data_IF_197948391642
#
_entry.id   IF_197948391642
#
_cell.length_a   1.000
_cell.length_b   1.000
_cell.length_c   1.000
_cell.angle_alpha   90.00
_cell.angle_beta   90.00
_cell.angle_gamma   90.00
#
_symmetry.space_group_name_H-M   'P 1'
#
loop_
_entity.id
_entity.type
_entity.pdbx_description
1 polymer ?
#
# COMPACT_ATOMS: atom_id res chain seq x y z
N UNK A 1 -12.81 -44.89 -36.81
CA UNK A 1 -13.00 -45.31 -35.18
C UNK A 1 -12.15 -43.84 -34.77
N UNK A 2 -12.79 -42.97 -34.61
CA UNK A 2 -12.95 -41.81 -34.30
C UNK A 2 -12.93 -41.58 -32.98
N UNK A 3 -11.68 -41.50 -31.92
CA UNK A 3 -11.01 -41.16 -30.82
C UNK A 3 -11.61 -39.49 -30.38
N UNK A 4 -12.73 -39.40 -29.75
CA UNK A 4 -13.08 -38.37 -29.03
C UNK A 4 -12.16 -38.28 -27.94
N UNK A 5 -11.06 -37.13 -27.94
CA UNK A 5 -10.50 -36.70 -27.01
C UNK A 5 -11.15 -35.46 -26.01
N UNK A 6 -12.01 -35.65 -25.69
CA UNK A 6 -12.34 -34.78 -24.18
C UNK A 6 -11.47 -34.22 -23.66
N UNK A 7 -11.46 -32.95 -24.34
CA UNK A 7 -10.40 -32.16 -22.73
C UNK A 7 -11.34 -31.31 -21.64
N UNK A 8 -11.34 -32.35 -20.74
CA UNK A 8 -12.36 -32.03 -19.47
C UNK A 8 -10.77 -30.68 -19.07
N UNK A 9 -11.04 -29.24 -19.44
CA UNK A 9 -10.43 -28.29 -19.57
C UNK A 9 -10.58 -27.94 -18.04
N UNK A 10 -10.12 -28.27 -16.90
CA UNK A 10 -9.57 -26.98 -15.87
C UNK A 10 -9.19 -25.83 -16.14
N UNK A 11 -10.44 -25.01 -15.79
CA UNK A 11 -10.32 -23.75 -16.06
C UNK A 11 -9.23 -23.50 -14.47
N UNK A 12 -7.98 -22.93 -15.58
CA UNK A 12 -7.10 -22.45 -14.43
C UNK A 12 -7.44 -21.07 -13.63
N UNK A 13 -8.03 -21.57 -12.65
CA UNK A 13 -8.44 -19.70 -11.93
C UNK A 13 -7.26 -19.43 -11.68
N UNK A 14 -7.27 -17.97 -12.30
CA UNK A 14 -6.08 -16.95 -12.97
C UNK A 14 -5.66 -16.69 -11.65
N UNK A 15 -4.78 -17.36 -10.76
CA UNK A 15 -3.95 -16.38 -9.88
C UNK A 15 -4.24 -15.26 -9.79
N UNK A 16 -4.80 -14.28 -9.14
CA UNK A 16 -4.48 -12.76 -9.01
C UNK A 16 -2.85 -12.76 -8.52
N UNK A 17 -2.10 -12.17 -8.60
CA UNK A 17 -0.70 -11.86 -7.56
C UNK A 17 -0.74 -11.05 -6.32
N UNK A 18 -2.47 -10.98 -5.99
CA UNK A 18 -2.54 -10.21 -4.61
C UNK A 18 -3.18 -11.22 -3.92
N UNK A 19 -3.02 -11.06 -2.58
CA UNK A 19 -3.65 -11.74 -1.38
C UNK A 19 -4.33 -10.40 -0.61
N UNK A 20 -5.57 -10.69 -0.23
CA UNK A 20 -6.67 -9.52 -0.06
C UNK A 20 -6.88 -10.03 1.74
N UNK A 21 -6.61 -9.45 2.80
CA UNK A 21 -7.45 -9.84 4.03
C UNK A 21 -8.19 -8.75 4.46
N UNK A 22 -9.67 -8.93 4.80
CA UNK A 22 -9.79 -8.12 5.48
C UNK A 22 -9.62 -7.96 7.21
N UNK A 23 -9.33 -6.71 7.91
CA UNK A 23 -8.94 -6.30 8.81
C UNK A 23 -10.38 -5.68 9.90
N UNK A 24 -10.20 -5.89 10.92
CA UNK A 24 -11.29 -5.79 11.91
C UNK A 24 -10.54 -4.56 12.92
N UNK A 25 -11.19 -3.74 12.12
CA UNK A 25 -10.29 -1.99 12.67
C UNK A 25 -11.17 -1.03 12.07
N UNK A 26 -11.24 -0.08 13.76
CA UNK A 26 -11.90 1.62 13.40
C UNK A 26 -11.44 2.18 12.24
N UNK A 27 -11.82 2.03 10.92
CA UNK A 27 -11.32 3.28 10.17
C UNK A 27 -11.36 4.54 10.27
N UNK A 28 -12.22 4.83 10.88
CA UNK A 28 -12.94 6.18 11.23
C UNK A 28 -11.60 6.79 12.61
N UNK A 29 -11.98 6.15 13.85
CA UNK A 29 -10.89 6.11 14.50
C UNK A 29 -8.99 6.64 14.35
N UNK A 30 -8.66 5.38 13.39
CA UNK A 30 -7.04 5.42 12.62
C UNK A 30 -7.28 6.85 11.73
N UNK A 31 -8.00 7.24 11.10
CA UNK A 31 -8.32 8.42 10.04
C UNK A 31 -8.19 9.58 10.96
N UNK A 32 -9.15 9.67 12.64
CA UNK A 32 -8.87 10.96 13.45
C UNK A 32 -7.70 10.85 14.29
N UNK A 33 -6.50 9.68 14.28
CA UNK A 33 -5.55 10.31 14.57
C UNK A 33 -4.37 10.50 13.54
N UNK A 34 -4.70 10.23 12.30
CA UNK A 34 -4.02 10.52 11.15
C UNK A 34 -4.01 12.20 11.24
N UNK A 35 -5.19 12.73 11.64
CA UNK A 35 -5.48 13.89 11.12
C UNK A 35 -4.98 14.64 12.26
N UNK A 36 -4.63 14.28 13.24
CA UNK A 36 -4.30 14.64 14.75
C UNK A 36 -2.96 14.82 14.90
N UNK A 37 -2.19 14.31 13.59
CA UNK A 37 -1.21 14.68 13.33
C UNK A 37 -0.31 15.35 12.45
N UNK A 38 -1.48 16.11 11.74
CA UNK A 38 -1.27 17.09 10.36
C UNK A 38 0.10 18.00 10.64
N UNK A 39 0.43 18.16 11.50
CA UNK A 39 1.58 19.11 12.13
C UNK A 39 3.14 18.14 11.66
N UNK A 40 2.67 16.92 11.36
CA UNK A 40 4.54 15.84 11.11
C UNK A 40 3.95 15.41 9.82
N UNK A 41 2.72 15.78 8.96
CA UNK A 41 2.91 15.32 7.77
C UNK A 41 3.90 16.03 6.97
N UNK A 42 4.80 15.35 6.25
CA UNK A 42 5.46 15.31 4.93
C UNK A 42 5.01 15.86 3.74
N UNK A 43 5.04 17.17 3.18
CA UNK A 43 4.59 17.33 1.44
C UNK A 43 5.58 16.90 0.36
N UNK A 44 4.66 15.76 -0.27
CA UNK A 44 5.82 14.96 -1.17
C UNK A 44 5.53 15.57 -2.55
N UNK A 45 4.23 17.06 -2.68
CA UNK A 45 4.38 17.41 -4.42
C UNK A 45 4.25 19.28 -4.06
N UNK A 46 4.98 19.49 -4.87
CA UNK A 46 4.54 20.93 -4.82
C UNK A 46 3.47 21.23 -6.06
N UNK A 47 2.95 20.68 -6.52
CA UNK A 47 2.10 20.52 -7.88
C UNK A 47 0.33 19.95 -7.41
N UNK A 48 0.61 19.36 -6.41
CA UNK A 48 -0.73 18.45 -5.66
C UNK A 48 -0.69 18.54 -4.21
N UNK A 49 -1.90 18.38 -3.49
CA UNK A 49 -1.62 17.99 -2.36
C UNK A 49 -1.85 16.29 -1.98
N UNK A 50 -0.67 15.99 -1.97
CA UNK A 50 0.44 14.56 -1.54
C UNK A 50 1.16 14.70 -0.66
N UNK A 51 0.58 13.82 0.85
CA UNK A 51 1.32 14.09 2.01
C UNK A 51 1.78 12.74 2.85
N UNK A 52 2.52 12.32 3.52
CA UNK A 52 3.05 11.29 3.89
C UNK A 52 3.14 11.91 5.80
N UNK A 53 2.81 10.58 6.45
CA UNK A 53 2.94 10.52 7.77
C UNK A 53 3.70 9.27 8.07
N UNK A 54 5.52 9.53 8.74
CA UNK A 54 5.97 9.04 8.21
C UNK A 54 6.76 8.92 6.67
N UNK A 55 7.81 8.06 6.74
CA UNK A 55 9.11 8.19 5.79
C UNK A 55 8.58 7.12 5.28
N UNK A 56 9.33 6.87 4.14
CA UNK A 56 9.21 5.73 2.88
C UNK A 56 10.48 5.63 2.41
N UNK A 57 11.01 4.22 2.38
CA UNK A 57 12.41 4.02 1.89
C UNK A 57 12.40 4.34 -0.11
N UNK A 58 11.21 3.93 -0.62
CA UNK A 58 11.31 4.62 -1.94
C UNK A 58 11.24 6.08 -2.25
N UNK A 59 11.10 6.94 -1.44
CA UNK A 59 10.98 8.66 -0.94
C UNK A 59 12.35 9.08 -0.92
N UNK A 60 12.14 8.60 0.39
CA UNK A 60 13.51 9.20 1.37
C UNK A 60 15.06 8.32 1.49
N UNK A 61 15.40 7.02 0.87
CA UNK A 61 16.23 6.05 1.61
C UNK A 61 17.17 6.16 0.73
N UNK A 62 17.17 7.27 -0.43
CA UNK A 62 18.54 7.60 -1.44
C UNK A 62 19.17 8.88 -0.27
N UNK A 63 18.27 8.90 0.52
CA UNK A 63 19.26 10.52 1.15
C UNK A 63 19.37 10.13 2.83
N UNK A 64 20.08 10.75 3.30
CA UNK A 64 20.27 10.57 4.50
C UNK A 64 19.04 11.05 5.52
N UNK A 65 18.02 11.51 4.90
CA UNK A 65 16.58 12.00 5.22
C UNK A 65 16.15 11.00 6.33
N UNK A 66 16.11 9.56 5.53
CA UNK A 66 15.72 8.32 5.79
C UNK A 66 15.71 7.87 7.54
N UNK A 67 17.03 7.91 7.50
CA UNK A 67 17.61 7.87 9.12
C UNK A 67 17.53 8.85 9.92
N UNK A 68 17.30 10.02 9.35
CA UNK A 68 16.97 10.97 10.09
C UNK A 68 15.71 10.74 11.19
N UNK A 69 16.12 11.61 12.97
CA UNK A 69 15.32 11.33 13.61
C UNK A 69 14.54 9.95 13.53
N UNK A 70 14.87 9.08 13.16
CA UNK A 70 14.03 7.51 13.23
C UNK A 70 13.91 6.93 14.18
N UNK A 71 14.76 6.90 15.30
CA UNK A 71 13.90 6.27 16.74
C UNK A 71 12.66 7.26 16.89
N UNK A 72 12.65 8.22 17.29
CA UNK A 72 11.41 8.76 17.16
C UNK A 72 10.51 9.22 16.87
N UNK A 73 10.74 9.34 15.33
CA UNK A 73 9.65 9.20 14.33
C UNK A 73 8.81 7.78 14.39
N UNK A 74 9.67 6.54 14.96
CA UNK A 74 9.15 4.99 14.70
C UNK A 74 8.44 5.39 15.78
N UNK A 75 9.19 5.65 17.40
CA UNK A 75 8.16 5.54 18.23
C UNK A 75 6.98 6.28 18.26
N UNK A 76 7.03 7.18 17.75
CA UNK A 76 5.36 8.43 17.94
C UNK A 76 4.65 7.35 16.94
N UNK A 77 5.00 6.98 15.77
CA UNK A 77 4.39 5.92 15.17
C UNK A 77 3.88 4.80 15.78
N UNK A 78 4.49 3.93 16.25
CA UNK A 78 4.10 3.15 17.14
C UNK A 78 3.20 3.30 18.26
N UNK A 79 3.47 4.10 19.26
CA UNK A 79 2.76 4.95 20.01
C UNK A 79 1.61 4.98 19.81
N UNK A 80 1.06 5.75 18.36
CA UNK A 80 -0.21 6.44 17.99
C UNK A 80 -1.18 5.53 17.42
N UNK A 81 -0.41 4.28 16.73
CA UNK A 81 -0.83 3.52 15.72
C UNK A 81 -0.74 1.83 16.02
N UNK A 82 -0.38 1.48 17.95
CA UNK A 82 0.07 0.20 18.20
C UNK A 82 -1.04 -0.63 17.51
N UNK A 83 -2.40 -0.39 18.05
CA UNK A 83 -4.05 -0.78 17.80
C UNK A 83 -3.34 -1.63 15.89
N UNK A 84 -3.39 -0.39 15.51
CA UNK A 84 -3.42 -0.91 14.04
C UNK A 84 -2.25 -2.00 13.47
N UNK A 85 -0.76 -1.48 13.85
CA UNK A 85 0.34 -2.12 13.87
C UNK A 85 0.07 -4.04 14.20
N UNK A 86 -0.68 -3.89 15.30
CA UNK A 86 -1.05 -5.25 15.94
C UNK A 86 -1.73 -6.26 15.05
N UNK A 87 -2.99 -5.39 14.63
CA UNK A 87 -3.88 -6.38 13.19
C UNK A 87 -3.20 -6.20 12.24
N UNK A 88 -2.58 -5.70 11.41
CA UNK A 88 -1.48 -5.85 10.27
C UNK A 88 -0.55 -7.10 10.41
N UNK A 89 0.27 -6.88 11.52
CA UNK A 89 0.63 -7.75 11.99
C UNK A 89 0.55 -9.55 12.08
N UNK A 90 -0.87 -9.58 12.51
CA UNK A 90 -1.62 -11.00 12.73
C UNK A 90 -1.86 -11.33 11.55
N UNK A 91 -2.26 -10.39 10.61
CA UNK A 91 -3.30 -10.59 8.83
C UNK A 91 -1.96 -11.40 8.04
N UNK A 92 -0.48 -10.32 8.56
CA UNK A 92 0.56 -10.78 7.60
C UNK A 92 0.91 -12.23 8.01
N UNK A 93 1.28 -12.59 9.47
CA UNK A 93 1.75 -13.91 10.02
C UNK A 93 0.56 -15.11 9.45
N UNK A 94 -0.95 -14.48 9.17
CA UNK A 94 -1.43 -15.65 8.51
C UNK A 94 -1.37 -15.67 7.11
N UNK A 95 -1.12 -14.79 6.52
CA UNK A 95 -0.66 -15.24 5.11
C UNK A 95 0.93 -16.06 4.90
N UNK A 96 1.67 -15.51 5.42
CA UNK A 96 2.96 -16.54 5.17
C UNK A 96 3.14 -16.92 6.27
N UNK A 97 2.32 -17.66 7.28
CA UNK A 97 3.10 -18.79 8.14
C UNK A 97 4.05 -18.56 9.19
N UNK A 98 4.61 -17.94 8.70
CA UNK A 98 5.48 -17.12 9.75
C UNK A 98 5.85 -15.75 10.71
N UNK A 99 6.39 -16.19 11.77
CA UNK A 99 6.01 -15.06 12.62
C UNK A 99 7.16 -13.85 12.00
N UNK A 100 6.10 -12.98 11.95
CA UNK A 100 6.34 -11.85 11.31
C UNK A 100 6.32 -10.54 12.43
N UNK A 101 7.23 -9.76 12.37
CA UNK A 101 7.45 -8.60 13.45
C UNK A 101 7.49 -7.57 12.92
N UNK A 102 7.41 -6.19 13.84
CA UNK A 102 7.32 -5.46 13.37
C UNK A 102 9.11 -5.13 14.37
N UNK A 103 9.80 -3.95 12.54
CA UNK A 103 11.52 -3.90 13.09
C UNK A 103 11.22 -2.45 13.43
N UNK A 104 11.98 -1.84 14.21
CA UNK A 104 12.41 -0.16 14.63
C UNK A 104 13.84 0.09 13.99
N UNK A 105 14.49 -1.16 13.50
CA UNK A 105 15.50 -0.75 12.78
C UNK A 105 16.00 0.24 11.25
N UNK A 106 14.49 0.07 10.69
CA UNK A 106 14.25 0.68 9.85
C UNK A 106 12.97 1.45 9.91
N UNK A 107 12.52 2.12 9.20
CA UNK A 107 11.01 2.96 9.01
C UNK A 107 9.86 1.91 9.36
N UNK A 108 9.11 2.48 10.32
CA UNK A 108 7.72 1.85 10.02
C UNK A 108 7.08 2.08 9.18
N UNK A 109 6.05 1.02 8.65
CA UNK A 109 4.89 1.66 8.13
C UNK A 109 4.08 2.85 8.37
N UNK A 110 3.86 4.15 7.17
CA UNK A 110 3.46 5.05 7.41
C UNK A 110 2.00 5.25 6.39
N UNK A 111 1.34 6.70 6.68
CA UNK A 111 0.59 6.61 5.71
C UNK A 111 0.36 7.77 4.31
N UNK A 112 0.09 7.16 3.16
CA UNK A 112 -0.07 7.79 2.21
C UNK A 112 -1.23 8.96 2.57
N UNK A 113 -1.00 9.92 2.18
CA UNK A 113 -2.41 10.86 2.29
C UNK A 113 -2.56 11.79 1.12
N UNK A 114 -4.01 11.54 0.53
CA UNK A 114 -4.44 12.68 -0.49
C UNK A 114 -5.55 13.63 -0.41
N UNK A 115 -5.10 14.53 0.55
CA UNK A 115 -6.66 15.20 0.50
C UNK A 115 -7.31 15.69 -0.95
N UNK A 116 -8.32 15.52 -1.23
CA UNK A 116 -9.51 15.96 -2.23
C UNK A 116 -9.12 17.28 -3.14
N UNK A 117 -8.82 16.20 -4.07
CA UNK A 117 -8.22 17.51 -5.04
C UNK A 117 -9.02 17.31 -6.56
N UNK A 118 -9.45 18.20 -6.95
CA UNK A 118 -9.74 18.36 -9.18
C UNK A 118 -8.47 17.76 -9.74
N UNK A 119 -7.15 17.81 -9.24
CA UNK A 119 -6.41 17.36 -10.20
C UNK A 119 -6.36 16.41 -10.06
N UNK A 120 -6.36 15.66 -9.21
CA UNK A 120 -6.52 13.99 -8.91
C UNK A 120 -7.19 13.12 -9.99
N UNK A 121 -8.28 13.57 -10.41
CA UNK A 121 -9.21 13.39 -11.96
C UNK A 121 -8.16 13.15 -12.84
N UNK A 122 -7.15 13.64 -13.15
CA UNK A 122 -6.16 13.51 -14.14
C UNK A 122 -4.61 12.74 -14.01
N UNK A 123 -4.37 12.94 -12.35
CA UNK A 123 -3.33 12.28 -12.11
C UNK A 123 -3.54 10.62 -11.67
N UNK A 124 -2.49 9.86 -11.93
CA UNK A 124 -2.65 8.67 -12.03
C UNK A 124 -1.11 8.59 -11.25
N UNK A 125 -0.76 7.73 -10.39
CA UNK A 125 0.93 6.96 -9.88
C UNK A 125 1.60 6.74 -10.97
N UNK A 126 2.90 6.74 -11.46
CA UNK A 126 3.86 6.19 -12.17
C UNK A 126 3.93 4.91 -12.26
N UNK A 127 4.26 4.02 -13.23
CA UNK A 127 4.57 2.76 -13.36
C UNK A 127 5.17 2.31 -12.40
N UNK A 128 5.99 1.43 -11.36
CA UNK A 128 6.98 0.84 -10.51
C UNK A 128 6.58 -0.39 -9.97
N UNK A 129 7.63 -0.70 -10.04
CA UNK A 129 7.66 -2.12 -8.51
C UNK A 129 8.50 -1.74 -7.18
N UNK A 130 7.99 -2.42 -5.97
CA UNK A 130 8.22 -1.75 -5.36
C UNK A 130 9.73 -2.40 -4.26
N UNK A 131 10.66 -1.93 -4.80
CA UNK A 131 12.10 -2.48 -4.27
C UNK A 131 13.36 -1.81 -3.15
N UNK A 132 12.33 -1.59 -2.10
CA UNK A 132 12.72 -0.97 -0.85
C UNK A 132 13.84 -1.68 -0.08
N UNK A 133 14.00 -3.04 -0.60
CA UNK A 133 15.26 -3.61 -0.25
C UNK A 133 16.49 -3.19 -0.74
N UNK A 134 16.56 -3.01 -2.07
CA UNK A 134 17.44 -2.80 -3.16
C UNK A 134 18.08 -1.11 -2.58
N UNK A 135 16.72 -0.36 -1.95
CA UNK A 135 17.30 1.01 -1.67
C UNK A 135 18.13 1.11 -0.14
N UNK A 136 17.80 0.17 0.73
CA UNK A 136 17.91 -0.13 1.64
C UNK A 136 19.39 -0.86 1.65
N UNK A 137 19.90 -1.32 0.34
CA UNK A 137 21.39 -2.42 0.30
C UNK A 137 20.78 -3.53 1.31
N UNK A 138 19.65 -4.09 0.69
CA UNK A 138 19.57 -5.34 1.34
C UNK A 138 19.29 -5.96 0.22
N UNK A 139 19.89 -7.01 0.17
CA UNK A 139 20.10 -7.72 -1.28
C UNK A 139 19.50 -9.35 -1.01
N UNK A 140 19.44 -10.16 -1.88
CA UNK A 140 18.92 -11.12 -1.71
C UNK A 140 17.69 -12.07 -0.96
N UNK A 141 16.89 -10.86 -0.87
CA UNK A 141 15.97 -11.37 -0.11
C UNK A 141 14.41 -11.32 -0.53
N UNK A 142 13.15 -12.15 -0.41
CA UNK A 142 11.88 -11.76 -1.07
C UNK A 142 11.26 -10.25 -0.99
N UNK A 143 10.60 -9.81 -1.41
CA UNK A 143 10.16 -8.62 -1.12
C UNK A 143 9.06 -8.84 -1.12
N UNK A 144 7.79 -8.05 -0.11
CA UNK A 144 6.32 -8.14 -0.08
C UNK A 144 6.03 -6.56 0.06
N UNK A 145 5.09 -5.97 -1.41
CA UNK A 145 4.43 -4.95 0.04
C UNK A 145 3.46 -4.94 -0.08
N UNK A 146 3.05 -4.23 0.87
CA UNK A 146 1.44 -3.94 1.14
C UNK A 146 0.58 -2.92 1.28
N UNK A 147 -0.68 -2.72 1.00
CA UNK A 147 -1.19 -1.86 1.23
C UNK A 147 -2.55 -2.10 1.91
N UNK A 148 -2.66 -1.02 3.09
CA UNK A 148 -4.06 -0.59 3.60
C UNK A 148 -4.92 0.15 3.77
N UNK A 149 -6.22 -0.15 2.53
CA UNK A 149 -6.60 0.79 2.20
C UNK A 149 -7.91 1.35 4.00
N UNK A 150 -7.36 2.88 4.10
CA UNK A 150 -7.93 3.32 5.59
C UNK A 150 -9.51 4.02 5.37
N UNK A 151 -9.12 5.21 4.00
CA UNK A 151 -9.91 5.86 3.78
C UNK A 151 -10.02 5.98 1.83
N UNK A 152 -10.99 5.80 0.77
CA UNK A 152 -11.07 5.64 -0.37
C UNK A 152 -12.14 6.67 -0.66
N UNK A 153 -11.92 7.51 -1.72
CA UNK A 153 -12.56 8.32 -2.63
C UNK A 153 -14.37 7.72 -2.77
N UNK A 154 -15.19 8.09 -2.88
CA UNK A 154 -16.35 7.77 -3.38
C UNK A 154 -16.18 7.00 -4.79
N UNK A 155 -15.69 7.24 -5.70
CA UNK A 155 -15.24 7.04 -6.88
C UNK A 155 -13.72 6.79 -7.07
N UNK A 156 -13.84 5.41 -7.97
CA UNK A 156 -11.85 4.98 -8.75
C UNK A 156 -11.55 5.02 -7.03
N UNK A 157 -10.03 4.96 -7.35
CA UNK A 157 -9.31 4.09 -6.54
C UNK A 157 -8.63 3.19 -7.07
N UNK A 158 -7.59 2.82 -5.92
CA UNK A 158 -6.94 1.30 -6.27
C UNK A 158 -5.84 1.13 -6.75
N UNK A 159 -5.93 0.34 -7.52
CA UNK A 159 -4.62 0.04 -8.35
C UNK A 159 -4.81 -0.40 -9.68
N UNK A 160 -3.74 0.24 -10.46
CA UNK A 160 -3.88 -0.39 -11.82
C UNK A 160 -2.44 -1.59 -11.02
N UNK A 161 -2.65 -2.74 -11.82
CA UNK A 161 -0.65 -3.64 -12.82
C UNK A 161 -1.15 -4.41 -13.72
N UNK A 162 -0.08 -4.94 -13.72
CA UNK A 162 0.49 -5.26 -15.11
C UNK A 162 0.03 -6.92 -14.79
N UNK A 163 -0.10 -7.57 -15.38
CA UNK A 163 -0.77 -9.11 -15.29
C UNK A 163 0.64 -9.87 -15.92
N UNK A 164 0.58 -11.09 -15.90
CA UNK A 164 1.41 -12.18 -16.09
C UNK A 164 1.26 -12.17 -17.96
N UNK A 165 0.81 -11.82 -18.53
CA UNK A 165 0.15 -11.77 -19.89
C UNK A 165 0.55 -10.42 -20.23
N UNK A 166 1.26 -9.28 -19.67
CA UNK A 166 1.31 -8.05 -19.87
C UNK A 166 -0.12 -7.43 -19.99
N UNK A 167 -0.61 -7.96 -19.92
CA UNK A 167 -2.44 -6.99 -19.88
C UNK A 167 -2.56 -6.21 -18.55
N UNK A 168 -3.11 -4.80 -19.00
CA UNK A 168 -3.44 -3.64 -18.09
C UNK A 168 -4.65 -4.26 -17.26
N UNK A 169 -4.64 -4.69 -15.98
CA UNK A 169 -5.95 -5.06 -15.06
C UNK A 169 -5.76 -3.63 -13.85
N UNK A 170 -6.91 -3.63 -13.26
CA UNK A 170 -7.53 -2.90 -12.03
C UNK A 170 -7.73 -3.83 -11.04
N UNK A 171 -7.38 -3.56 -9.71
CA UNK A 171 -8.26 -3.88 -8.76
C UNK A 171 -8.81 -3.04 -7.78
N UNK A 172 -9.72 -2.59 -7.40
CA UNK A 172 -10.22 -2.22 -6.78
C UNK A 172 -9.94 -2.55 -4.90
N UNK A 173 -10.21 -1.39 -4.17
CA UNK A 173 -10.01 -1.55 -3.06
C UNK A 173 -11.34 -1.37 -2.33
N UNK A 174 -11.32 -2.29 -1.25
CA UNK A 174 -12.09 -1.86 -0.11
C UNK A 174 -11.72 -0.72 1.01
N UNK A 175 -11.74 -0.55 1.91
CA UNK A 175 -11.82 -0.10 3.18
C UNK A 175 -11.89 -0.87 3.76
N UNK A 176 -10.42 -1.34 4.56
CA UNK A 176 -9.89 -2.40 5.81
C UNK A 176 -9.39 -3.04 5.21
N UNK A 177 -9.36 -3.34 3.66
CA UNK A 177 -8.57 -4.67 3.08
C UNK A 177 -7.44 -4.23 2.58
N UNK A 178 -6.72 -5.42 3.71
CA UNK A 178 -4.80 -5.27 3.47
C UNK A 178 -4.66 -6.35 1.83
N UNK A 179 -4.52 -5.33 1.02
CA UNK A 179 -4.12 -6.04 -0.24
C UNK A 179 -2.42 -6.07 -0.25
N UNK A 180 -1.80 -7.57 0.01
CA UNK A 180 -0.26 -7.94 -0.50
C UNK A 180 -0.09 -8.17 -1.38
N UNK A 181 1.31 -8.21 -1.89
CA UNK A 181 1.47 -8.59 -3.58
C UNK A 181 3.09 -8.19 -3.17
N UNK A 182 3.97 -9.17 -4.20
CA UNK A 182 5.48 -9.59 -4.47
C UNK A 182 5.61 -8.05 -5.06
N UNK A 183 6.59 -7.42 -4.29
CA UNK A 183 7.27 -6.23 -4.75
C UNK A 183 7.95 -6.35 -6.29
N UNK A 184 7.77 -7.16 -7.14
CA UNK A 184 8.20 -6.87 -8.11
C UNK A 184 6.88 -6.96 -9.23
N UNK A 185 5.91 -6.84 -8.72
CA UNK A 185 4.90 -6.76 -9.32
C UNK A 185 4.58 -5.38 -9.99
N UNK A 186 4.31 -5.47 -11.35
CA UNK A 186 4.43 -3.81 -11.98
C UNK A 186 3.37 -2.90 -11.77
N UNK A 187 2.96 -1.97 -10.75
CA UNK A 187 1.84 -1.44 -10.47
C UNK A 187 2.07 0.37 -10.34
N UNK A 188 0.67 0.55 -10.36
CA UNK A 188 0.38 2.09 -9.68
C UNK A 188 -0.75 2.77 -8.95
N UNK A 189 -0.55 3.34 -8.51
CA UNK A 189 -1.80 3.90 -7.59
C UNK A 189 -2.87 4.67 -8.81
N UNK A 190 -4.47 3.69 -8.72
CA UNK A 190 -5.33 4.21 -10.04
C UNK A 190 -6.36 5.72 -9.54
N UNK A 191 -6.32 6.45 -10.59
CA UNK A 191 -6.62 7.78 -10.53
C UNK A 191 -8.13 7.86 -9.92
N UNK A 192 -8.55 8.65 -9.22
CA UNK A 192 -10.13 9.46 -8.83
C UNK A 192 -10.71 9.35 -10.10
N UNK A 193 -12.08 8.78 -9.81
CA UNK A 193 -13.14 8.98 -11.35
C UNK A 193 -13.82 10.36 -11.03
N UNK A 194 -14.36 10.55 -9.44
CA UNK A 194 -15.05 12.01 -9.34
C UNK A 194 -14.24 12.52 -8.13
N UNK A 195 -14.88 14.14 -8.28
CA UNK A 195 -14.03 15.01 -7.04
C UNK A 195 -15.74 15.01 -6.06
N UNK A 196 -14.75 15.24 -4.95
CA UNK A 196 -15.57 15.31 -3.73
C UNK A 196 -14.91 15.96 -2.45
N UNK A 197 -16.04 17.34 -2.52
CA UNK A 197 -14.87 18.30 -1.71
C UNK A 197 -14.62 17.84 -0.10
N UNK A 198 -13.58 18.15 0.82
CA UNK A 198 -13.49 17.47 2.07
C UNK A 198 -13.26 16.16 2.24
N UNK A 199 -12.65 15.29 1.09
CA UNK A 199 -12.62 13.97 1.52
C UNK A 199 -10.99 13.94 1.72
N UNK A 200 -10.73 12.69 2.37
CA UNK A 200 -9.31 12.12 2.27
C UNK A 200 -9.53 11.04 2.00
N UNK A 201 -7.66 10.88 1.42
CA UNK A 201 -7.61 9.44 0.65
C UNK A 201 -6.27 9.05 1.36
#
# INVERSE_FOLDING_TARGET
MDLDIEWEGEVMKQSTPFTTVPLDIDTEAVTNKVLSTKDKWISRSKDYPFFTLGRGAYLDGKTKKYYKDLPAENEMMVQTFAELYTEVGKALNSVFAEDIYLTTQLRVPGFHIFPSDKKFLKITGNWHQDHPHVTLGLEDVDSYAFTLAIKLPKSGGGMDYIDEFHQRQHLAYNEKDLVIHNGQTIHRIAGMKEYTPNEYR
#
